data_IF_858421317210
#
_entry.id   IF_858421317210
#
_cell.length_a   1.000
_cell.length_b   1.000
_cell.length_c   1.000
_cell.angle_alpha   90.00
_cell.angle_beta   90.00
_cell.angle_gamma   90.00
#
_symmetry.space_group_name_H-M   'P 1'
#
loop_
_entity.id
_entity.type
_entity.pdbx_description
1 polymer ?
#
# COMPACT_ATOMS: atom_id res chain seq x y z
N UNK A 1 -32.17 -2.40 36.25
CA UNK A 1 -30.91 -2.48 37.19
C UNK A 1 -29.98 -2.38 36.84
N UNK A 2 -29.78 -1.58 36.78
CA UNK A 2 -28.65 -0.13 37.21
C UNK A 2 -27.75 -0.92 37.23
N UNK A 3 -26.27 -0.80 36.62
CA UNK A 3 -25.25 0.25 37.52
C UNK A 3 -24.38 1.12 36.54
N UNK A 4 -24.53 2.16 36.80
CA UNK A 4 -23.84 3.28 36.15
C UNK A 4 -22.23 3.38 37.02
N UNK A 5 -20.98 3.10 36.38
CA UNK A 5 -20.22 4.11 36.76
C UNK A 5 -19.08 4.56 35.98
N UNK A 6 -19.43 5.82 36.60
CA UNK A 6 -18.57 7.18 36.14
C UNK A 6 -16.81 6.94 36.83
N UNK A 7 -16.03 7.19 36.39
CA UNK A 7 -14.94 7.41 36.84
C UNK A 7 -14.42 8.80 35.83
N UNK A 8 -14.15 9.98 37.32
CA UNK A 8 -13.31 11.24 36.60
C UNK A 8 -11.95 10.78 36.14
N UNK A 9 -11.45 12.23 35.31
CA UNK A 9 -10.19 12.73 34.83
C UNK A 9 -9.51 13.35 35.56
N UNK A 10 -8.55 13.19 36.01
CA UNK A 10 -7.71 14.36 36.54
C UNK A 10 -6.90 14.80 35.32
N UNK A 11 -7.25 16.49 35.55
CA UNK A 11 -5.89 17.10 34.50
C UNK A 11 -4.96 17.62 35.31
N UNK A 12 -3.53 16.92 34.03
CA UNK A 12 -2.71 17.21 34.80
C UNK A 12 -1.81 18.38 34.01
N UNK A 13 -1.66 19.87 34.46
CA UNK A 13 -1.11 21.26 33.65
C UNK A 13 0.64 20.72 34.12
N UNK A 14 1.50 20.31 32.92
CA UNK A 14 2.78 20.77 32.63
C UNK A 14 3.06 22.09 32.24
N UNK A 15 3.81 22.72 32.68
CA UNK A 15 4.33 24.03 32.63
C UNK A 15 5.81 23.55 32.16
N UNK A 16 6.49 24.24 31.37
CA UNK A 16 8.09 24.39 31.28
C UNK A 16 7.95 24.68 29.70
N UNK A 17 9.17 25.80 29.88
CA UNK A 17 10.44 26.38 29.59
C UNK A 17 11.04 26.11 28.72
N UNK A 18 10.33 27.51 27.79
CA UNK A 18 11.68 28.98 26.70
C UNK A 18 12.65 28.66 27.36
N UNK A 19 13.78 28.00 26.11
CA UNK A 19 15.04 28.30 25.98
C UNK A 19 15.40 29.14 24.65
N UNK A 20 15.89 30.43 24.70
CA UNK A 20 16.38 31.39 23.98
C UNK A 20 17.64 31.49 24.04
N UNK A 21 18.27 30.58 22.87
CA UNK A 21 19.64 30.54 22.89
C UNK A 21 20.11 31.88 21.20
N UNK A 22 20.73 32.89 21.55
CA UNK A 22 21.06 33.85 21.23
C UNK A 22 22.39 33.28 21.41
N UNK A 23 23.20 32.84 19.55
CA UNK A 23 24.60 32.65 19.71
C UNK A 23 25.51 33.43 18.15
N UNK A 24 25.60 34.85 18.72
CA UNK A 24 26.08 35.18 17.68
C UNK A 24 27.94 35.19 17.87
N UNK A 25 28.45 34.55 16.39
CA UNK A 25 29.58 34.61 16.33
C UNK A 25 30.42 35.37 15.43
N UNK A 26 31.11 36.70 15.55
CA UNK A 26 31.26 37.35 14.34
C UNK A 26 33.10 36.33 14.62
N UNK A 27 33.70 36.43 13.57
CA UNK A 27 34.92 35.98 12.98
C UNK A 27 35.64 36.43 12.24
N UNK A 28 36.20 36.68 11.43
CA UNK A 28 36.47 37.19 10.46
C UNK A 28 38.26 36.46 9.91
N UNK A 29 38.43 36.67 8.72
CA UNK A 29 39.04 36.89 7.87
C UNK A 29 39.62 35.37 7.10
N UNK A 30 39.56 35.89 6.23
CA UNK A 30 40.84 35.45 4.59
C UNK A 30 40.54 33.78 4.57
N UNK A 31 40.73 33.74 3.26
CA UNK A 31 41.10 32.47 2.35
C UNK A 31 40.63 32.58 0.65
N UNK A 32 41.32 33.03 -0.44
CA UNK A 32 40.67 32.53 -1.56
C UNK A 32 40.49 30.96 -1.90
N UNK A 33 39.55 30.78 -2.72
CA UNK A 33 39.51 29.79 -3.45
C UNK A 33 37.84 28.82 -3.36
N UNK A 34 37.35 29.00 -5.04
CA UNK A 34 36.49 28.29 -5.43
C UNK A 34 34.85 28.53 -5.20
N UNK A 35 34.77 29.02 -6.01
CA UNK A 35 33.30 29.70 -6.52
C UNK A 35 32.72 27.98 -6.43
N UNK A 36 32.15 27.47 -5.15
CA UNK A 36 31.03 26.06 -5.37
C UNK A 36 29.96 27.45 -5.36
N UNK A 37 29.15 26.41 -6.89
CA UNK A 37 27.83 26.90 -7.60
C UNK A 37 27.06 26.96 -6.11
N UNK A 38 26.44 27.74 -5.62
CA UNK A 38 25.02 28.25 -4.74
C UNK A 38 23.90 27.42 -5.12
N UNK A 39 23.77 25.88 -5.42
CA UNK A 39 22.14 26.02 -5.98
C UNK A 39 21.81 26.58 -5.13
N UNK A 40 21.15 27.29 -5.94
CA UNK A 40 19.74 28.28 -5.34
C UNK A 40 18.95 27.28 -5.15
N UNK A 41 18.57 26.54 -4.10
CA UNK A 41 17.60 25.69 -3.91
C UNK A 41 16.06 26.52 -4.02
N UNK A 42 15.70 25.81 -5.79
CA UNK A 42 14.69 26.12 -6.32
C UNK A 42 13.48 25.36 -5.52
N UNK A 43 12.77 26.42 -5.03
CA UNK A 43 11.38 26.11 -4.06
C UNK A 43 10.65 25.39 -5.22
N UNK A 44 10.52 23.81 -4.68
CA UNK A 44 10.10 22.80 -5.34
C UNK A 44 8.52 23.17 -5.32
N UNK A 45 8.16 23.18 -6.72
CA UNK A 45 6.95 23.92 -6.99
C UNK A 45 5.66 22.70 -6.44
N UNK A 46 5.04 23.19 -5.19
CA UNK A 46 4.28 22.40 -4.63
C UNK A 46 2.87 22.50 -5.96
N UNK A 47 1.95 21.30 -5.53
CA UNK A 47 0.59 20.55 -6.39
C UNK A 47 0.07 22.01 -5.76
N UNK A 48 -1.01 22.83 -6.93
CA UNK A 48 -2.24 23.50 -6.03
C UNK A 48 -2.97 21.71 -4.67
N UNK A 49 -3.36 23.10 -4.02
CA UNK A 49 -4.41 22.00 -3.22
C UNK A 49 -6.05 21.59 -3.51
N UNK A 50 -6.46 22.72 -4.58
CA UNK A 50 -8.04 22.33 -4.82
C UNK A 50 -8.21 21.67 -6.10
N UNK A 51 -7.45 20.78 -6.93
CA UNK A 51 -7.18 20.48 -8.36
C UNK A 51 -8.01 19.28 -7.99
N UNK A 52 -8.77 18.46 -9.30
CA UNK A 52 -9.12 17.44 -9.81
C UNK A 52 -8.32 16.43 -10.07
N UNK A 53 -9.10 15.56 -9.93
CA UNK A 53 -7.70 14.05 -10.83
C UNK A 53 -9.36 13.61 -11.62
N UNK A 54 -8.20 13.21 -12.70
CA UNK A 54 -9.08 12.38 -13.76
C UNK A 54 -8.65 10.75 -13.97
N UNK A 55 -9.31 9.94 -13.94
CA UNK A 55 -8.29 8.73 -13.87
C UNK A 55 -8.55 8.20 -15.66
N UNK A 56 -7.38 7.46 -15.84
CA UNK A 56 -7.87 6.12 -17.27
C UNK A 56 -7.21 4.97 -16.88
N UNK A 57 -7.02 4.20 -18.10
CA UNK A 57 -6.95 2.98 -17.81
C UNK A 57 -6.62 2.21 -16.49
N UNK A 58 -7.46 1.96 -15.96
CA UNK A 58 -7.71 1.75 -14.60
C UNK A 58 -7.72 0.21 -14.81
N UNK A 59 -6.85 -0.54 -14.15
CA UNK A 59 -6.52 -2.17 -14.70
C UNK A 59 -6.80 -2.68 -13.13
N UNK A 60 -7.08 -3.74 -12.86
CA UNK A 60 -7.21 -4.25 -11.46
C UNK A 60 -7.09 -6.11 -12.15
N UNK A 61 -5.74 -6.70 -11.24
CA UNK A 61 -5.25 -7.51 -11.54
C UNK A 61 -4.79 -8.55 -10.29
N UNK A 62 -5.89 -9.69 -10.25
CA UNK A 62 -5.02 -10.47 -9.08
C UNK A 62 -3.52 -10.96 -9.33
N UNK A 63 -3.08 -11.01 -8.32
CA UNK A 63 -1.20 -11.46 -8.57
C UNK A 63 -0.75 -12.07 -7.39
N UNK A 64 -0.28 -13.57 -7.98
CA UNK A 64 0.22 -14.53 -6.93
C UNK A 64 1.32 -13.93 -6.06
N UNK A 65 1.53 -13.85 -5.26
CA UNK A 65 2.29 -13.08 -3.79
C UNK A 65 3.51 -14.41 -3.58
N UNK A 66 2.86 -15.47 -3.14
CA UNK A 66 3.45 -17.12 -2.81
C UNK A 66 2.53 -17.89 -3.14
N UNK A 67 3.31 -19.44 -3.36
CA UNK A 67 2.88 -20.54 -3.29
C UNK A 67 3.65 -21.57 -2.27
N UNK A 68 2.95 -22.76 -2.01
CA UNK A 68 3.49 -23.55 -1.47
C UNK A 68 3.96 -25.22 -2.13
N UNK A 69 4.94 -26.16 -1.91
CA UNK A 69 4.80 -27.25 -3.05
C UNK A 69 3.76 -28.16 -2.57
N UNK A 70 3.58 -29.02 -3.48
CA UNK A 70 2.51 -29.72 -3.52
C UNK A 70 2.37 -30.82 -1.97
N UNK A 71 1.29 -31.31 -1.65
CA UNK A 71 0.83 -31.85 0.06
C UNK A 71 0.19 -32.95 -0.39
N UNK A 72 0.25 -34.11 -0.27
CA UNK A 72 -0.85 -35.12 0.23
C UNK A 72 -1.43 -35.28 1.28
N UNK A 73 -2.62 -35.02 0.86
CA UNK A 73 -3.80 -35.67 2.16
C UNK A 73 -4.30 -36.59 2.49
N UNK A 74 -4.97 -37.59 3.19
CA UNK A 74 -5.18 -38.96 3.76
C UNK A 74 -7.07 -38.59 3.43
N UNK A 75 -7.57 -39.56 3.33
CA UNK A 75 -8.81 -39.05 3.92
C UNK A 75 -8.88 -39.03 4.69
N UNK A 76 -10.07 -38.09 4.68
CA UNK A 76 -10.73 -37.22 5.86
C UNK A 76 -9.91 -35.85 6.04
N UNK A 77 -9.36 -35.34 5.37
CA UNK A 77 -8.58 -33.96 5.30
C UNK A 77 -7.82 -33.61 6.00
N UNK A 78 -7.30 -32.67 6.22
CA UNK A 78 -6.07 -32.18 7.32
C UNK A 78 -5.90 -30.79 7.02
N UNK A 79 -5.08 -30.28 7.82
CA UNK A 79 -3.59 -29.04 7.81
C UNK A 79 -2.85 -29.42 6.77
N UNK A 80 -2.61 -28.38 5.84
CA UNK A 80 -1.42 -28.29 4.95
C UNK A 80 -0.24 -27.81 5.81
N UNK A 81 1.16 -28.58 5.61
CA UNK A 81 2.30 -27.93 6.46
C UNK A 81 3.23 -27.31 5.95
N UNK A 82 3.31 -27.22 4.17
CA UNK A 82 4.37 -26.70 3.53
C UNK A 82 4.22 -25.37 3.59
N UNK A 83 5.07 -24.69 4.03
CA UNK A 83 5.42 -23.33 4.00
C UNK A 83 4.95 -22.63 2.84
N UNK A 84 4.40 -21.77 2.54
CA UNK A 84 3.95 -20.84 1.52
C UNK A 84 5.09 -19.90 0.89
N UNK A 85 6.10 -20.29 0.21
CA UNK A 85 7.29 -19.42 -0.26
C UNK A 85 6.50 -18.32 -1.43
N UNK A 86 7.24 -16.97 -1.01
CA UNK A 86 7.05 -15.69 -1.68
C UNK A 86 7.89 -15.59 -3.09
N UNK A 87 7.19 -15.15 -4.05
CA UNK A 87 6.87 -15.77 -5.43
C UNK A 87 7.22 -13.86 -6.12
N UNK A 88 6.71 -13.12 -5.32
CA UNK A 88 6.10 -11.72 -5.56
C UNK A 88 5.79 -10.59 -4.92
N UNK A 89 6.32 -9.72 -4.39
CA UNK A 89 6.32 -8.70 -3.35
C UNK A 89 5.89 -7.43 -4.59
N UNK A 90 3.74 -7.42 -4.01
CA UNK A 90 3.39 -5.76 -4.80
C UNK A 90 4.34 -4.83 -4.04
N UNK A 91 4.36 -3.96 -4.85
CA UNK A 91 5.25 -2.27 -4.07
C UNK A 91 3.99 -1.27 -4.54
N UNK A 92 3.75 -0.42 -3.46
CA UNK A 92 2.64 0.86 -4.18
C UNK A 92 3.47 1.95 -4.84
N UNK A 93 3.53 2.46 -5.49
CA UNK A 93 4.38 3.24 -6.40
C UNK A 93 3.04 4.71 -6.84
N UNK A 94 3.73 5.28 -6.87
CA UNK A 94 2.94 7.09 -7.72
C UNK A 94 4.26 7.32 -8.19
N UNK A 95 4.08 7.65 -9.51
CA UNK A 95 5.23 8.55 -10.44
C UNK A 95 4.44 9.54 -11.02
N UNK A 96 4.92 10.21 -11.06
CA UNK A 96 4.25 11.87 -11.86
C UNK A 96 5.49 12.69 -12.16
N UNK A 97 4.70 13.73 -13.38
CA UNK A 97 5.71 14.67 -14.67
C UNK A 97 5.54 15.80 -14.13
N UNK A 98 6.05 16.06 -13.02
CA UNK A 98 6.17 17.68 -12.04
C UNK A 98 5.23 17.87 -11.04
N UNK A 99 5.32 19.04 -10.29
CA UNK A 99 4.56 19.06 -8.94
C UNK A 99 3.04 18.34 -8.67
N UNK A 100 3.58 17.53 -7.92
CA UNK A 100 1.71 16.85 -7.83
C UNK A 100 1.65 16.93 -6.33
N UNK A 101 0.31 16.41 -6.32
CA UNK A 101 -0.15 16.40 -4.86
C UNK A 101 0.89 14.89 -4.33
N UNK A 102 0.76 14.98 -2.55
CA UNK A 102 0.97 13.97 -2.13
C UNK A 102 0.73 12.45 -2.59
N UNK A 103 1.79 11.85 -2.48
CA UNK A 103 1.17 10.04 -3.28
C UNK A 103 0.46 9.30 -2.40
N UNK A 104 0.17 10.02 -1.19
CA UNK A 104 -1.24 9.62 -0.10
C UNK A 104 -2.37 10.14 -0.91
N UNK A 105 -2.70 11.22 -1.32
CA UNK A 105 -3.82 11.62 -1.65
C UNK A 105 -3.86 11.49 -2.69
N UNK A 106 -2.98 11.24 -3.63
CA UNK A 106 -3.14 10.31 -5.21
C UNK A 106 -3.57 8.98 -4.84
N UNK A 107 -3.15 8.25 -4.14
CA UNK A 107 -3.68 6.82 -3.90
C UNK A 107 -4.96 6.73 -3.04
N UNK A 108 -5.38 8.17 -2.49
CA UNK A 108 -7.15 7.73 -1.60
C UNK A 108 -7.54 8.16 -2.97
N UNK A 109 -7.44 9.02 -3.70
CA UNK A 109 -8.01 9.63 -5.09
C UNK A 109 -8.09 8.10 -6.14
N UNK A 110 -7.16 7.26 -6.17
CA UNK A 110 -7.40 6.29 -6.77
C UNK A 110 -8.13 4.85 -6.20
N UNK A 111 -7.99 4.78 -4.78
CA UNK A 111 -8.81 4.01 -3.43
C UNK A 111 -10.23 4.56 -3.96
N UNK A 112 -10.43 5.45 -3.98
CA UNK A 112 -12.27 6.10 -4.58
C UNK A 112 -12.21 6.00 -5.88
N UNK A 113 -11.70 5.59 -7.00
CA UNK A 113 -11.92 5.14 -8.38
C UNK A 113 -11.92 4.24 -8.34
N UNK A 114 -11.10 2.95 -8.02
CA UNK A 114 -11.56 1.70 -7.68
C UNK A 114 -12.10 0.90 -6.81
N UNK A 115 -13.13 1.57 -5.91
CA UNK A 115 -14.40 0.96 -4.63
C UNK A 115 -13.24 0.44 -3.58
N UNK A 116 -11.99 0.75 -3.61
CA UNK A 116 -11.49 0.58 -2.18
C UNK A 116 -11.44 1.18 -1.13
N UNK A 117 -12.09 2.53 -1.53
CA UNK A 117 -12.37 3.65 -0.63
C UNK A 117 -13.76 3.87 -0.66
N UNK A 118 -14.67 3.97 -0.06
CA UNK A 118 -15.60 4.63 -0.29
C UNK A 118 -16.05 5.93 -0.90
N UNK A 119 -16.98 6.38 -1.33
CA UNK A 119 -17.04 7.22 -2.72
C UNK A 119 -17.28 8.70 -1.76
N UNK A 120 -17.88 8.51 -1.23
CA UNK A 120 -18.58 9.40 0.22
C UNK A 120 -17.50 9.83 2.00
N UNK A 121 -16.61 8.94 1.38
CA UNK A 121 -15.09 9.07 2.54
C UNK A 121 -14.86 10.58 2.35
N UNK A 122 -14.28 10.82 3.95
CA UNK A 122 -14.06 12.43 4.04
C UNK A 122 -12.13 12.34 3.28
N UNK A 123 -11.84 13.97 2.51
CA UNK A 123 -10.75 13.53 2.35
C UNK A 123 -9.67 13.31 3.45
N UNK A 124 -8.53 13.15 2.65
CA UNK A 124 -6.96 12.37 2.96
C UNK A 124 -6.84 13.10 4.23
N UNK A 125 -7.08 14.49 3.95
CA UNK A 125 -6.82 15.61 5.15
C UNK A 125 -7.71 15.87 6.26
N UNK A 126 -8.90 15.57 5.57
CA UNK A 126 -9.92 15.48 7.32
C UNK A 126 -10.20 14.40 7.49
N UNK A 127 -9.52 13.37 7.02
CA UNK A 127 -9.20 11.64 7.92
C UNK A 127 -8.34 12.28 8.76
N UNK A 128 -7.20 13.54 9.04
CA UNK A 128 -5.99 13.23 9.34
C UNK A 128 -4.71 12.92 8.98
N UNK A 129 -4.91 12.54 7.71
CA UNK A 129 -3.86 12.47 6.92
C UNK A 129 -3.30 10.83 7.13
N UNK A 130 -4.01 9.35 8.22
CA UNK A 130 -4.09 8.83 8.73
C UNK A 130 -4.75 7.83 8.15
N UNK A 131 -5.04 6.24 7.82
CA UNK A 131 -6.22 5.14 8.12
C UNK A 131 -6.77 4.57 7.13
N UNK A 132 -5.82 4.93 5.64
CA UNK A 132 -6.07 4.30 4.81
C UNK A 132 -5.23 3.24 4.21
N UNK A 133 -4.52 1.91 4.70
CA UNK A 133 -3.40 1.13 4.30
C UNK A 133 -3.21 1.16 2.62
N UNK A 134 -4.39 1.38 2.26
CA UNK A 134 -4.16 1.62 0.55
C UNK A 134 -3.62 2.92 0.30
N UNK A 135 -3.23 3.92 1.04
CA UNK A 135 -2.93 5.35 0.87
C UNK A 135 -1.58 5.31 0.98
N UNK A 136 -0.80 4.61 2.19
CA UNK A 136 0.61 3.97 2.59
C UNK A 136 1.52 3.43 1.38
N UNK A 137 2.16 4.45 0.63
CA UNK A 137 3.74 4.20 -0.32
C UNK A 137 4.58 3.21 0.50
N UNK A 138 4.61 2.88 1.76
CA UNK A 138 5.16 1.95 2.74
C UNK A 138 4.50 0.94 3.05
N UNK A 139 3.49 0.76 2.59
CA UNK A 139 2.34 -0.72 3.30
C UNK A 139 3.52 -1.90 2.94
N UNK A 140 3.49 -2.63 4.45
CA UNK A 140 4.17 -3.94 4.44
C UNK A 140 3.95 -4.66 3.25
N UNK A 141 4.67 -5.66 3.23
CA UNK A 141 4.43 -6.74 1.85
C UNK A 141 3.34 -7.86 2.98
N UNK A 142 2.25 -8.48 1.94
CA UNK A 142 1.35 -8.72 2.42
C UNK A 142 1.66 -10.71 3.17
N UNK A 143 0.72 -10.71 4.29
CA UNK A 143 1.28 -11.91 4.64
C UNK A 143 1.68 -13.24 3.82
N UNK A 144 1.88 -14.44 4.33
CA UNK A 144 2.08 -15.65 3.13
C UNK A 144 1.37 -16.43 4.15
N UNK A 145 0.48 -16.75 5.07
CA UNK A 145 0.22 -17.45 5.73
C UNK A 145 -1.43 -17.49 5.06
N UNK A 146 -1.67 -18.52 4.90
CA UNK A 146 -3.25 -19.54 5.15
C UNK A 146 -4.00 -20.37 5.50
N UNK A 147 -3.91 -20.24 6.84
CA UNK A 147 -4.29 -21.27 8.16
C UNK A 147 -5.78 -21.33 8.20
N UNK A 148 -6.19 -20.71 7.31
CA UNK A 148 -7.61 -20.93 7.16
C UNK A 148 -8.29 -21.74 6.27
N UNK A 149 -7.84 -22.23 5.76
CA UNK A 149 -7.99 -23.07 4.19
C UNK A 149 -7.49 -24.41 4.51
N UNK A 150 -8.56 -26.19 4.71
CA UNK A 150 -8.03 -26.74 4.91
C UNK A 150 -8.77 -27.96 3.89
N UNK A 151 -7.97 -28.77 3.18
CA UNK A 151 -8.82 -29.77 2.36
C UNK A 151 -9.80 -30.91 3.05
N UNK A 152 -10.82 -30.67 2.55
CA UNK A 152 -11.82 -31.91 3.43
C UNK A 152 -11.43 -33.59 2.67
N UNK A 153 -10.93 -33.65 1.60
CA UNK A 153 -10.80 -34.92 0.59
C UNK A 153 -9.35 -35.70 0.47
N UNK A 154 -9.22 -36.71 0.60
CA UNK A 154 -7.88 -37.07 -0.13
C UNK A 154 -7.46 -36.61 -1.31
N UNK A 155 -5.97 -35.93 -1.71
CA UNK A 155 -5.65 -35.43 -3.02
C UNK A 155 -4.42 -35.07 -2.39
N UNK A 156 -3.69 -34.05 -3.82
CA UNK A 156 -2.46 -33.53 -3.54
C UNK A 156 -2.82 -31.79 -3.92
N UNK A 157 -2.62 -31.55 -3.08
CA UNK A 157 -2.89 -29.77 -2.59
C UNK A 157 -1.76 -28.39 -2.41
N UNK A 158 -1.85 -27.65 -3.11
CA UNK A 158 -0.97 -26.73 -3.29
C UNK A 158 -1.79 -25.43 -2.95
N UNK A 159 -0.93 -24.40 -1.66
CA UNK A 159 -1.94 -23.01 -0.91
C UNK A 159 -0.94 -22.16 -1.34
N UNK A 160 -1.80 -21.19 -1.77
CA UNK A 160 -1.34 -19.98 -2.40
C UNK A 160 -1.93 -18.49 -1.44
N UNK A 161 -1.21 -17.34 -1.76
CA UNK A 161 -1.42 -16.59 -1.27
C UNK A 161 -1.39 -15.12 -2.25
N UNK A 162 -2.53 -14.29 -2.47
CA UNK A 162 -2.60 -13.44 -3.36
C UNK A 162 -2.89 -11.88 -3.15
N UNK A 163 -2.79 -11.10 -4.13
CA UNK A 163 -3.70 -9.86 -3.55
C UNK A 163 -4.14 -9.18 -5.04
N UNK A 164 -5.16 -8.34 -4.57
CA UNK A 164 -5.18 -7.33 -5.98
C UNK A 164 -4.40 -6.34 -6.27
N UNK A 165 -4.00 -5.95 -7.23
CA UNK A 165 -3.02 -4.66 -7.86
C UNK A 165 -4.00 -4.30 -8.22
N UNK A 166 -4.14 -2.77 -8.10
CA UNK A 166 -5.06 -1.85 -8.72
C UNK A 166 -4.36 -1.11 -9.21
N UNK A 167 -4.13 -0.45 -10.90
CA UNK A 167 -3.36 0.43 -11.36
C UNK A 167 -3.83 1.40 -12.11
N UNK A 168 -3.68 3.22 -12.41
CA UNK A 168 -4.24 3.55 -13.07
C UNK A 168 -3.01 5.03 -13.24
N UNK A 169 -3.31 5.41 -14.67
CA UNK A 169 -3.26 6.83 -15.29
C UNK A 169 -4.11 8.15 -14.58
N UNK A 170 -3.38 8.72 -13.72
CA UNK A 170 -4.39 10.29 -13.66
C UNK A 170 -3.73 11.28 -14.68
N UNK A 171 -4.86 12.31 -14.37
CA UNK A 171 -4.16 13.80 -14.56
C UNK A 171 -4.66 14.47 -13.51
N UNK A 172 -4.32 14.93 -12.65
CA UNK A 172 -4.72 16.74 -11.35
C UNK A 172 -4.75 17.86 -12.32
N UNK A 173 -5.71 18.42 -12.45
CA UNK A 173 -5.83 19.71 -13.01
C UNK A 173 -6.03 20.97 -12.19
N UNK A 174 -5.06 21.92 -11.64
CA UNK A 174 -5.48 23.34 -10.96
C UNK A 174 -6.70 23.72 -11.10
N UNK A 175 -7.37 24.78 -10.29
CA UNK A 175 -8.61 25.81 -10.44
C UNK A 175 -7.64 26.50 -11.66
N UNK A 176 -6.33 27.30 -11.62
CA UNK A 176 -5.60 28.14 -12.26
C UNK A 176 -4.87 27.28 -13.94
N UNK A 177 -5.78 25.90 -14.07
CA UNK A 177 -5.36 25.36 -15.49
C UNK A 177 -4.23 24.46 -15.28
N UNK A 178 -3.41 24.62 -14.47
CA UNK A 178 -1.76 24.31 -14.61
C UNK A 178 -2.55 22.18 -14.40
N UNK A 179 -1.83 21.55 -15.53
CA UNK A 179 -2.14 19.79 -15.05
C UNK A 179 -0.74 19.37 -14.86
N UNK A 180 -1.34 17.97 -13.98
CA UNK A 180 0.26 16.96 -13.86
C UNK A 180 -0.14 15.93 -14.43
N UNK A 181 0.65 15.06 -14.95
CA UNK A 181 -0.20 13.33 -15.25
C UNK A 181 1.04 12.25 -14.55
N UNK A 182 0.82 11.52 -14.28
CA UNK A 182 1.28 10.17 -14.04
C UNK A 182 0.66 9.01 -13.53
N UNK A 183 1.28 8.20 -12.91
CA UNK A 183 0.76 6.79 -12.89
C UNK A 183 0.71 6.32 -11.46
N UNK A 184 -0.69 5.52 -11.08
CA UNK A 184 -0.62 4.84 -10.01
C UNK A 184 -0.59 3.38 -9.90
N UNK A 185 0.13 3.47 -8.66
CA UNK A 185 -0.17 1.92 -8.65
C UNK A 185 -0.01 1.28 -6.82
N UNK A 186 -1.20 0.57 -6.13
CA UNK A 186 -1.25 -0.14 -4.98
C UNK A 186 -2.08 -1.24 -5.41
N UNK A 187 -2.37 -2.15 -3.89
CA UNK A 187 -2.66 -3.42 -4.26
C UNK A 187 -3.73 -3.39 -2.38
N UNK A 188 -4.40 -4.27 -2.79
CA UNK A 188 -5.29 -4.33 -1.60
C UNK A 188 -5.84 -6.17 -1.64
N UNK A 189 -6.22 -6.15 -0.65
CA UNK A 189 -7.17 -7.57 -0.22
C UNK A 189 -5.95 -8.95 -0.40
N UNK A 190 -5.93 -9.79 0.78
CA UNK A 190 -5.00 -10.88 0.90
C UNK A 190 -5.92 -11.99 0.21
N UNK A 191 -5.21 -12.28 -1.18
CA UNK A 191 -6.44 -14.00 -1.63
C UNK A 191 -5.27 -14.94 -0.73
N UNK A 192 -6.17 -15.81 -0.49
CA UNK A 192 -5.76 -16.92 0.19
C UNK A 192 -6.38 -18.06 -0.59
N UNK A 193 -5.88 -19.39 -1.60
CA UNK A 193 -6.56 -20.19 -1.53
C UNK A 193 -5.81 -21.29 -1.27
N UNK A 194 -6.39 -22.56 -2.10
CA UNK A 194 -6.09 -24.24 -2.29
C UNK A 194 -6.75 -24.54 -3.44
N UNK A 195 -5.13 -24.63 -4.55
CA UNK A 195 -5.28 -25.65 -5.40
C UNK A 195 -5.28 -26.79 -5.63
N UNK A 196 -6.48 -28.05 -5.63
CA UNK A 196 -5.96 -29.62 -6.01
C UNK A 196 -5.47 -29.73 -7.12
N UNK A 197 -4.18 -30.46 -7.60
CA UNK A 197 -3.33 -30.51 -8.47
C UNK A 197 -4.19 -31.87 -9.29
N UNK A 198 -4.86 -32.72 -8.51
CA UNK A 198 -5.97 -33.20 -9.45
C UNK A 198 -7.19 -32.82 -10.44
N UNK A 199 -7.25 -31.73 -10.51
CA UNK A 199 -8.39 -30.86 -10.61
C UNK A 199 -7.79 -29.49 -11.13
N UNK A 200 -8.30 -29.35 -12.94
CA UNK A 200 -7.31 -28.37 -13.15
C UNK A 200 -8.74 -27.48 -12.87
N UNK A 201 -7.59 -25.93 -12.68
CA UNK A 201 -8.23 -25.24 -12.17
C UNK A 201 -9.00 -24.24 -13.16
N UNK A 202 -10.07 -23.01 -12.56
CA UNK A 202 -10.79 -22.34 -13.65
C UNK A 202 -10.23 -20.58 -13.31
N UNK A 203 -9.93 -20.29 -12.56
CA UNK A 203 -9.26 -19.21 -11.82
C UNK A 203 -8.02 -18.69 -12.82
N UNK A 204 -7.83 -17.67 -13.22
CA UNK A 204 -6.34 -17.26 -13.70
C UNK A 204 -5.62 -17.49 -12.86
N UNK A 205 -5.32 -17.19 -11.45
CA UNK A 205 -4.51 -17.38 -10.44
C UNK A 205 -4.31 -18.86 -10.20
N UNK A 206 -5.20 -19.34 -9.84
CA UNK A 206 -5.15 -21.07 -9.34
C UNK A 206 -4.48 -21.67 -10.76
N UNK A 207 -4.69 -21.81 -12.08
CA UNK A 207 -4.27 -21.58 -13.00
C UNK A 207 -2.39 -21.52 -12.93
N UNK A 208 -1.94 -20.31 -12.84
CA UNK A 208 -0.69 -19.67 -12.54
C UNK A 208 -0.22 -20.97 -11.42
N UNK A 209 -0.90 -21.11 -10.14
CA UNK A 209 -0.23 -21.98 -8.89
C UNK A 209 -0.36 -23.28 -9.47
N UNK A 210 -0.96 -23.87 -10.35
CA UNK A 210 -0.74 -25.54 -10.91
C UNK A 210 0.28 -25.40 -11.75
N UNK A 211 0.29 -24.32 -12.37
CA UNK A 211 1.63 -24.51 -13.50
C UNK A 211 2.41 -24.69 -12.71
N UNK A 212 2.64 -23.86 -11.55
CA UNK A 212 3.86 -23.53 -11.00
C UNK A 212 4.33 -24.51 -10.01
N UNK A 213 3.31 -25.22 -9.44
CA UNK A 213 3.59 -26.35 -8.08
C UNK A 213 2.63 -28.06 -8.56
N UNK A 214 2.15 -28.25 -9.59
CA UNK A 214 1.55 -29.60 -9.65
C UNK A 214 2.14 -29.96 -10.90
N UNK A 215 2.10 -29.21 -11.82
CA UNK A 215 3.03 -29.86 -13.12
C UNK A 215 4.71 -30.43 -12.83
N UNK A 216 4.82 -31.42 -13.48
CA UNK A 216 6.22 -31.86 -13.32
C UNK A 216 7.30 -30.90 -13.99
N UNK A 217 8.26 -30.33 -13.45
CA UNK A 217 9.56 -29.85 -13.62
C UNK A 217 10.01 -30.42 -15.17
#
# INVERSE_FOLDING_TARGET
>A
MRDTTRRAVTAGLVIGVLVTGVGACTGSAGGDGADQGRKTDEPVATACADGTFTWSHLSERDRLTGVSGPERIGKGGGALQNPIRRVYTPSPSVRAEGPAPSAAEILFSLGKKAGEIDSDAPTLAEAGGETWPFTDVRQPAPKLDNDRIQPRAAGEYVQYAGVREVSADFRYRCPDGRTVSGHARNWTVDIAGLTDCGVHPDSALAREVFRRSCEPA
#
